data_IF_485168202703
#
_entry.id   IF_485168202703
#
_cell.length_a   1.000
_cell.length_b   1.000
_cell.length_c   1.000
_cell.angle_alpha   90.00
_cell.angle_beta   90.00
_cell.angle_gamma   90.00
#
_symmetry.space_group_name_H-M   'P 1'
#
loop_
_entity.id
_entity.type
_entity.pdbx_description
1 polymer ?
#
# COMPACT_ATOMS: atom_id res chain seq x y z
N UNK A 1 -3.86 -25.75 -14.63
CA UNK A 1 -3.85 -25.02 -13.18
C UNK A 1 -3.71 -23.49 -13.94
N UNK A 2 -4.67 -22.54 -13.76
CA UNK A 2 -4.02 -21.22 -14.13
C UNK A 2 -3.22 -20.84 -12.89
N UNK A 3 -1.98 -20.69 -13.05
CA UNK A 3 -1.50 -19.49 -12.57
C UNK A 3 -1.25 -17.93 -12.43
N UNK A 4 -1.67 -17.26 -11.47
CA UNK A 4 -2.03 -15.83 -11.61
C UNK A 4 -0.75 -15.03 -11.77
N UNK A 5 -0.60 -14.45 -12.69
CA UNK A 5 0.23 -13.53 -13.07
C UNK A 5 0.50 -12.85 -11.56
N UNK A 6 2.16 -12.04 -12.11
CA UNK A 6 1.91 -10.87 -11.18
C UNK A 6 1.35 -9.79 -10.73
N UNK A 7 0.67 -9.04 -11.93
CA UNK A 7 0.18 -8.31 -12.14
C UNK A 7 -1.47 -8.28 -11.53
N UNK A 8 -2.13 -9.52 -11.91
CA UNK A 8 -3.06 -9.55 -11.13
C UNK A 8 -2.97 -10.41 -9.67
N UNK A 9 -2.23 -10.96 -9.24
CA UNK A 9 -1.58 -11.04 -7.66
C UNK A 9 -1.93 -9.51 -7.15
N UNK A 10 -0.81 -8.44 -7.63
CA UNK A 10 -0.83 -7.23 -7.40
C UNK A 10 -2.48 -6.56 -7.29
N UNK A 11 -3.40 -6.23 -8.19
CA UNK A 11 -4.46 -6.12 -8.04
C UNK A 11 -5.69 -6.45 -7.16
N UNK A 12 -5.66 -8.01 -7.21
CA UNK A 12 -6.02 -8.57 -5.91
C UNK A 12 -5.92 -8.33 -4.45
N UNK A 13 -4.66 -8.28 -3.93
CA UNK A 13 -4.08 -7.80 -3.10
C UNK A 13 -4.21 -5.95 -2.92
N UNK A 14 -4.38 -5.31 -3.49
CA UNK A 14 -4.62 -3.92 -3.73
C UNK A 14 -5.78 -3.60 -3.46
N UNK A 15 -7.03 -4.77 -4.20
CA UNK A 15 -8.63 -4.56 -3.99
C UNK A 15 -9.06 -5.25 -2.50
N UNK A 16 -7.96 -6.06 -2.10
CA UNK A 16 -8.44 -6.59 -0.66
C UNK A 16 -8.07 -5.88 0.60
N UNK A 17 -6.43 -4.83 0.24
CA UNK A 17 -6.55 -4.17 1.13
C UNK A 17 -7.44 -2.85 1.16
N UNK A 18 -7.87 -2.60 0.02
CA UNK A 18 -8.36 -1.19 0.09
C UNK A 18 -9.99 -1.35 0.50
N UNK A 19 -10.38 -2.08 0.65
CA UNK A 19 -11.88 -2.77 0.89
C UNK A 19 -12.17 -3.27 2.04
N UNK A 20 -11.02 -3.78 2.86
CA UNK A 20 -10.64 -3.93 3.92
C UNK A 20 -11.03 -5.55 3.97
N UNK A 21 -10.96 -6.67 2.83
CA UNK A 21 -11.26 -7.84 2.95
C UNK A 21 -9.73 -8.04 3.19
N UNK A 22 -9.17 -7.86 4.71
CA UNK A 22 -8.07 -8.63 5.27
C UNK A 22 -7.75 -9.92 5.11
N UNK A 23 -8.88 -10.82 5.55
CA UNK A 23 -8.89 -11.72 5.91
C UNK A 23 -8.42 -12.83 4.17
N UNK A 24 -8.67 -12.20 3.36
CA UNK A 24 -7.99 -12.60 1.91
C UNK A 24 -6.72 -12.18 1.29
N UNK A 25 -6.01 -11.85 1.96
CA UNK A 25 -5.02 -11.08 1.85
C UNK A 25 -3.60 -12.69 1.54
N UNK A 26 -4.13 -13.45 2.64
CA UNK A 26 -3.08 -14.58 2.78
C UNK A 26 -3.20 -15.62 1.28
N UNK A 27 -4.24 -15.18 0.44
CA UNK A 27 -4.87 -16.27 -0.99
C UNK A 27 -3.79 -15.52 -2.14
N UNK A 28 -2.95 -14.30 -1.54
CA UNK A 28 -2.48 -13.67 -2.51
C UNK A 28 -0.75 -13.08 -2.09
N UNK A 29 -0.36 -13.33 -0.97
CA UNK A 29 0.51 -13.28 -0.12
C UNK A 29 1.16 -14.49 1.03
N UNK A 30 2.17 -14.36 0.92
CA UNK A 30 3.30 -15.49 1.64
C UNK A 30 3.26 -14.96 2.83
N UNK A 31 2.63 -15.31 4.00
CA UNK A 31 2.12 -15.31 5.43
C UNK A 31 3.45 -15.27 6.07
N UNK A 32 4.51 -16.03 5.97
CA UNK A 32 5.75 -15.82 7.10
C UNK A 32 6.94 -15.41 6.00
N UNK A 33 6.97 -15.51 4.66
CA UNK A 33 7.64 -15.33 4.20
C UNK A 33 7.59 -13.27 3.80
N UNK A 34 6.73 -13.36 3.92
CA UNK A 34 6.59 -11.81 3.44
C UNK A 34 7.04 -10.31 4.13
N UNK A 35 7.69 -9.65 3.07
CA UNK A 35 8.63 -8.53 3.86
C UNK A 35 7.92 -7.38 3.27
N UNK A 36 8.06 -6.31 3.36
CA UNK A 36 7.97 -4.56 3.45
C UNK A 36 8.57 -3.94 3.67
N UNK A 37 8.94 -2.63 2.95
CA UNK A 37 9.54 -1.58 3.17
C UNK A 37 8.77 -0.65 3.09
N UNK A 38 8.09 0.24 4.41
CA UNK A 38 7.27 1.30 4.02
C UNK A 38 7.90 2.60 4.48
N UNK A 39 8.65 2.70 3.31
CA UNK A 39 9.97 4.11 3.21
C UNK A 39 9.56 5.00 4.01
N UNK A 40 10.26 5.60 5.09
CA UNK A 40 9.89 6.74 5.91
C UNK A 40 8.75 6.96 6.71
N UNK A 41 8.03 5.59 6.69
CA UNK A 41 6.73 5.79 7.84
C UNK A 41 6.98 4.09 9.15
N UNK A 42 6.53 3.30 8.64
CA UNK A 42 6.72 2.14 9.29
C UNK A 42 7.86 1.18 9.12
N UNK A 43 8.87 1.38 8.13
CA UNK A 43 9.95 0.59 8.06
C UNK A 43 9.59 -0.34 7.32
N UNK A 44 10.93 -1.74 7.79
CA UNK A 44 10.88 -2.65 7.29
C UNK A 44 10.29 -3.62 8.35
N UNK A 45 9.36 -4.67 7.83
CA UNK A 45 8.74 -5.13 8.44
C UNK A 45 8.28 -6.52 8.27
N UNK A 46 8.40 -7.79 8.91
CA UNK A 46 8.22 -9.12 8.31
C UNK A 46 7.35 -10.04 8.81
N UNK A 47 6.36 -10.52 7.80
CA UNK A 47 5.34 -11.24 8.29
C UNK A 47 3.89 -10.65 7.48
N UNK A 48 3.24 -10.69 7.00
CA UNK A 48 2.17 -9.91 6.53
C UNK A 48 1.12 -9.86 7.71
N UNK A 49 1.01 -10.51 8.89
CA UNK A 49 -0.03 -9.99 10.05
C UNK A 49 0.70 -8.95 10.35
N UNK A 50 1.61 -8.67 10.94
CA UNK A 50 2.52 -7.49 11.40
C UNK A 50 2.60 -6.41 9.83
N UNK A 51 2.29 -6.55 9.34
CA UNK A 51 2.49 -5.31 8.00
C UNK A 51 0.68 -5.09 7.89
N UNK A 52 -0.11 -5.98 7.92
CA UNK A 52 -1.35 -5.83 8.01
C UNK A 52 -1.81 -4.42 9.01
N UNK A 53 -1.23 -5.14 10.64
CA UNK A 53 -1.30 -4.15 11.54
C UNK A 53 -0.99 -2.76 11.54
N UNK A 54 0.37 -2.60 10.88
CA UNK A 54 1.09 -1.14 10.70
C UNK A 54 -0.12 -0.63 9.85
N UNK A 55 -0.48 -1.15 8.81
CA UNK A 55 -1.29 -0.75 7.85
C UNK A 55 -2.71 0.06 8.17
N UNK A 56 -3.68 -0.91 9.29
CA UNK A 56 -4.43 -0.44 9.60
C UNK A 56 -4.16 0.58 10.98
N UNK A 57 -3.27 1.06 11.59
CA UNK A 57 -3.08 1.83 12.96
C UNK A 57 -2.55 2.87 12.53
N UNK A 58 -1.65 2.86 11.13
CA UNK A 58 -1.10 3.75 10.72
C UNK A 58 -1.03 4.55 9.38
N UNK A 59 -1.87 3.99 8.67
CA UNK A 59 -2.51 4.29 7.49
C UNK A 59 -3.80 4.45 6.86
N UNK A 60 -4.64 3.11 7.44
CA UNK A 60 -6.27 3.06 7.32
C UNK A 60 -7.10 3.65 8.27
N UNK A 61 -6.67 4.32 9.34
CA UNK A 61 -7.47 4.82 10.28
C UNK A 61 -6.87 6.16 10.77
N UNK A 62 -6.57 6.54 9.82
CA UNK A 62 -5.80 8.05 9.49
C UNK A 62 -6.18 8.51 8.26
N UNK A 63 -6.37 7.62 6.85
CA UNK A 63 -6.40 8.20 5.77
C UNK A 63 -7.34 7.09 5.25
N UNK A 64 -8.48 7.80 4.90
CA UNK A 64 -10.09 6.99 4.42
C UNK A 64 -10.56 7.16 2.99
N UNK A 65 -11.53 6.43 3.12
CA UNK A 65 -11.88 6.53 1.18
C UNK A 65 -10.80 6.52 0.50
N UNK A 66 -9.80 5.72 0.71
CA UNK A 66 -8.82 5.27 -0.39
C UNK A 66 -9.00 5.31 -1.86
N UNK A 67 -8.64 5.97 -2.45
CA UNK A 67 -8.79 5.37 -4.16
C UNK A 67 -7.76 5.58 -4.98
N UNK A 68 -7.48 4.53 -5.20
CA UNK A 68 -6.11 4.57 -5.66
C UNK A 68 -6.38 4.67 -7.61
N UNK A 69 -5.20 5.54 -7.86
CA UNK A 69 -5.19 5.24 -9.65
C UNK A 69 -3.32 4.86 -10.27
N UNK A 70 -3.47 3.77 -11.21
CA UNK A 70 -2.35 3.59 -11.56
C UNK A 70 -2.21 4.28 -12.75
N UNK A 71 -0.72 5.16 -12.76
CA UNK A 71 -0.49 5.76 -13.72
C UNK A 71 0.48 4.64 -14.64
N UNK A 72 1.39 4.12 -14.40
CA UNK A 72 2.66 2.98 -14.95
C UNK A 72 2.72 1.50 -14.28
N UNK A 73 2.71 1.40 -15.09
CA UNK A 73 2.82 -0.57 -14.58
C UNK A 73 3.75 -1.17 -15.23
N UNK A 74 4.99 -1.71 -14.60
CA UNK A 74 5.75 -2.21 -15.47
C UNK A 74 6.52 -3.63 -14.84
N UNK A 75 6.45 -4.70 -15.47
CA UNK A 75 6.40 -5.96 -14.93
C UNK A 75 7.69 -6.68 -15.52
N UNK A 76 8.85 -7.46 -14.79
CA UNK A 76 10.06 -7.89 -15.34
C UNK A 76 10.33 -9.29 -14.50
N UNK A 77 9.78 -10.19 -15.23
CA UNK A 77 9.81 -11.30 -14.50
C UNK A 77 8.74 -11.92 -13.07
N UNK A 78 9.12 -11.86 -12.23
CA UNK A 78 8.81 -11.90 -11.03
C UNK A 78 8.83 -10.82 -10.30
N UNK A 79 9.04 -9.70 -11.08
CA UNK A 79 8.94 -8.29 -10.54
C UNK A 79 8.30 -7.34 -11.35
N UNK A 80 7.36 -6.58 -10.10
CA UNK A 80 5.61 -5.94 -10.45
C UNK A 80 6.78 -4.31 -9.68
N UNK A 81 6.74 -2.95 -10.88
CA UNK A 81 6.63 -1.95 -10.43
C UNK A 81 5.28 -1.16 -10.58
N UNK A 82 4.65 -0.55 -9.60
CA UNK A 82 3.52 0.44 -9.80
C UNK A 82 4.25 1.97 -9.70
N UNK A 83 3.70 2.78 -10.44
CA UNK A 83 3.72 4.28 -9.97
C UNK A 83 2.33 4.51 -10.31
N UNK A 84 1.55 5.69 -8.88
CA UNK A 84 0.56 6.28 -9.11
C UNK A 84 0.02 7.34 -8.19
N UNK A 85 -1.13 7.43 -7.82
CA UNK A 85 -1.41 8.54 -6.96
C UNK A 85 -3.12 7.75 -5.94
N UNK A 86 -2.87 7.79 -4.35
CA UNK A 86 -3.82 7.77 -3.68
C UNK A 86 -4.43 9.22 -3.55
N UNK A 87 -6.10 9.07 -3.71
CA UNK A 87 -6.61 10.06 -2.98
C UNK A 87 -7.33 9.61 -1.62
N UNK A 88 -7.33 10.46 -0.69
CA UNK A 88 -7.58 10.12 0.72
C UNK A 88 -8.12 11.17 1.64
N UNK A 89 -9.46 11.16 2.65
CA UNK A 89 -10.04 11.80 3.68
C UNK A 89 -8.65 12.04 4.68
N UNK A 90 -8.14 13.01 5.75
CA UNK A 90 -7.58 12.97 6.28
C UNK A 90 -8.47 13.12 7.83
N UNK A 91 -8.80 11.86 8.19
CA UNK A 91 -9.54 11.80 9.63
C UNK A 91 -9.17 11.38 10.54
N UNK A 92 -7.60 10.79 11.03
CA UNK A 92 -6.78 10.79 11.80
C UNK A 92 -5.71 11.36 12.11
N UNK A 93 -4.67 11.88 13.08
CA UNK A 93 -3.13 12.10 13.24
C UNK A 93 -2.32 11.69 12.02
N UNK A 94 -1.88 12.44 11.23
CA UNK A 94 -0.96 12.28 9.95
C UNK A 94 0.20 12.79 9.96
N UNK A 95 1.63 12.64 9.57
CA UNK A 95 2.82 13.00 9.86
C UNK A 95 2.65 14.08 10.69
N UNK A 96 2.24 13.93 12.39
CA UNK A 96 2.16 15.17 13.13
C UNK A 96 1.01 16.00 12.93
N UNK A 97 0.11 16.06 12.05
CA UNK A 97 -1.06 16.97 11.18
C UNK A 97 -2.22 16.44 12.34
N UNK A 98 -2.73 17.16 13.10
CA UNK A 98 -4.26 16.66 13.54
C UNK A 98 -5.05 16.72 11.98
N UNK A 99 -6.32 15.67 12.36
CA UNK A 99 -7.01 15.21 11.58
C UNK A 99 -7.79 16.68 11.15
N UNK A 100 -7.72 16.93 9.77
CA UNK A 100 -8.31 18.20 8.77
C UNK A 100 -9.40 17.99 8.09
N UNK A 101 -9.94 16.62 7.77
CA UNK A 101 -10.85 16.34 7.00
C UNK A 101 -10.90 16.52 5.39
N UNK A 102 -9.81 16.74 5.55
CA UNK A 102 -9.37 17.35 3.54
C UNK A 102 -9.56 16.41 2.93
N UNK A 103 -9.96 16.29 1.66
CA UNK A 103 -9.59 15.50 0.72
C UNK A 103 -8.20 15.74 0.21
N UNK A 104 -6.90 14.96 0.02
CA UNK A 104 -5.96 14.97 -0.29
C UNK A 104 -5.20 13.87 -1.43
N UNK A 105 -4.58 14.51 -2.19
CA UNK A 105 -4.14 13.11 -2.91
C UNK A 105 -1.97 13.12 -2.90
N UNK A 106 -2.02 11.87 -2.70
CA UNK A 106 -0.44 11.62 -2.92
C UNK A 106 0.15 10.39 -3.94
N UNK A 107 1.44 11.00 -4.28
CA UNK A 107 1.72 10.11 -5.13
C UNK A 107 2.97 8.50 -4.58
N UNK A 108 2.75 7.71 -5.14
CA UNK A 108 3.38 5.94 -4.61
C UNK A 108 4.22 5.53 -5.88
N UNK A 109 5.57 5.14 -5.69
CA UNK A 109 5.67 4.19 -5.67
C UNK A 109 5.75 2.57 -5.35
N UNK A 110 5.37 1.30 -5.80
CA UNK A 110 5.33 0.24 -5.28
C UNK A 110 5.94 -0.78 -6.05
N UNK A 111 7.16 -1.69 -5.50
CA UNK A 111 7.79 -2.46 -5.97
C UNK A 111 7.52 -4.03 -5.36
N UNK A 112 7.10 -4.81 -6.41
CA UNK A 112 6.70 -5.92 -5.70
C UNK A 112 7.68 -7.81 -6.57
N UNK A 113 7.90 -8.45 -5.47
CA UNK A 113 8.07 -9.24 -6.11
C UNK A 113 7.13 -10.88 -5.59
N UNK A 114 6.62 -11.46 -6.66
CA UNK A 114 5.58 -12.43 -6.84
C UNK A 114 6.08 -13.96 -7.05
N UNK A 115 6.05 -14.79 -6.19
CA UNK A 115 7.02 -16.19 -6.61
C UNK A 115 5.48 -17.02 -6.00
N UNK A 116 4.87 -17.66 -6.96
CA UNK A 116 4.35 -19.20 -7.41
C UNK A 116 2.82 -18.48 -6.51
N UNK A 117 2.43 -16.88 -7.40
CA UNK A 117 1.69 -16.79 -7.47
C UNK A 117 0.73 -15.75 -6.19
N UNK A 118 2.19 -15.65 -5.04
CA UNK A 118 1.86 -14.74 -3.85
C UNK A 118 3.08 -13.62 -3.62
N UNK A 119 2.84 -12.92 -2.93
CA UNK A 119 3.61 -11.96 -2.84
C UNK A 119 4.79 -12.26 -2.14
N UNK A 120 5.86 -11.81 -2.01
CA UNK A 120 6.73 -12.41 -0.96
C UNK A 120 7.74 -11.14 -0.55
N UNK A 121 7.60 -9.81 -1.34
CA UNK A 121 8.52 -8.54 -1.22
C UNK A 121 7.77 -7.36 -1.95
N UNK A 122 7.66 -6.39 -0.48
CA UNK A 122 6.86 -5.19 -1.47
C UNK A 122 7.84 -4.06 -0.90
N UNK A 123 8.22 -3.27 -1.92
CA UNK A 123 9.03 -1.75 -1.29
C UNK A 123 7.67 -0.72 -1.25
N UNK A 124 7.53 0.24 -0.73
CA UNK A 124 6.59 1.16 -0.60
C UNK A 124 7.09 2.94 -0.82
N UNK A 125 6.90 3.21 -1.89
CA UNK A 125 7.74 4.48 -1.64
C UNK A 125 6.81 5.96 -1.81
N UNK A 126 6.44 6.57 -0.86
CA UNK A 126 5.12 7.67 -0.92
C UNK A 126 5.73 9.08 -0.96
N UNK A 127 5.36 9.72 -1.56
CA UNK A 127 5.53 11.48 -1.45
C UNK A 127 5.11 12.10 -0.03
N UNK A 128 5.39 11.31 1.54
CA UNK A 128 5.21 11.65 2.41
C UNK A 128 5.04 13.28 2.98
N UNK A 129 6.36 14.51 1.78
CA UNK A 129 5.82 15.52 1.74
C UNK A 129 5.26 16.57 1.18
N UNK A 130 5.01 15.92 0.08
CA UNK A 130 3.78 16.59 -0.80
C UNK A 130 2.48 16.34 0.06
N UNK A 131 2.39 15.08 0.67
CA UNK A 131 0.90 14.86 1.39
C UNK A 131 0.85 16.26 2.54
N UNK A 132 1.95 15.89 3.64
CA UNK A 132 1.95 16.80 4.51
C UNK A 132 1.82 18.85 4.15
N UNK A 133 2.25 18.84 3.18
CA UNK A 133 2.23 20.68 2.64
C UNK A 133 0.94 20.47 2.59
N UNK A 134 0.38 19.62 1.50
CA UNK A 134 -1.66 19.75 1.54
C UNK A 134 -2.22 19.77 2.94
N UNK A 135 -1.58 18.69 3.99
CA UNK A 135 -2.55 18.80 5.26
C UNK A 135 -2.53 20.29 6.18
N UNK A 136 -1.26 20.94 5.60
CA UNK A 136 -0.61 22.21 6.41
C UNK A 136 -1.15 23.09 5.79
N UNK A 137 -1.49 23.03 4.70
CA UNK A 137 -1.69 24.38 3.62
C UNK A 137 -2.74 25.11 4.16
N UNK A 138 -2.75 26.53 4.05
CA UNK A 138 -3.63 27.51 4.40
C UNK A 138 -4.96 27.35 4.02
#
# INVERSE_FOLDING_TARGET
>A
MNITGPLEVYRQFQSFLINGEYGRLAEVTDMDRYTEDCVALTGWTTGLQTALRNFQENIASRLTDMVPTERDVIQADDMLVIRGSYEVTHTGEFLGVPPTGRRVSYEWVDMYRVTEGRIVWRYLLCDWKGLRDQLTAP
#
